data_IF_198806407986
#
_entry.id   IF_198806407986
#
_cell.length_a   1.000
_cell.length_b   1.000
_cell.length_c   1.000
_cell.angle_alpha   90.00
_cell.angle_beta   90.00
_cell.angle_gamma   90.00
#
_symmetry.space_group_name_H-M   'P 1'
#
loop_
_entity.id
_entity.type
_entity.pdbx_description
1 polymer ?
#
# COMPACT_ATOMS: atom_id res chain seq x y z
N UNK A 1 22.68 8.22 12.45
CA UNK A 1 21.87 7.46 12.53
C UNK A 1 22.15 6.32 11.45
N UNK A 2 21.39 4.95 11.50
CA UNK A 2 21.27 4.51 9.83
C UNK A 2 20.14 4.49 9.85
N UNK A 3 19.62 5.43 8.44
CA UNK A 3 18.74 5.86 7.85
C UNK A 3 17.79 4.31 7.18
N UNK A 4 16.21 4.12 7.20
CA UNK A 4 16.14 3.08 6.68
C UNK A 4 15.77 3.10 5.19
N UNK A 5 16.12 3.67 4.82
CA UNK A 5 16.47 4.19 2.91
C UNK A 5 17.83 2.87 2.43
N UNK A 6 17.20 2.23 1.55
CA UNK A 6 17.94 1.06 0.27
C UNK A 6 18.18 2.03 -0.68
N UNK A 7 19.38 2.71 -1.15
CA UNK A 7 19.77 2.41 -2.71
C UNK A 7 19.26 4.04 -3.41
N UNK A 8 17.97 4.34 -2.23
CA UNK A 8 17.43 5.85 -2.85
C UNK A 8 18.06 6.85 -1.65
N UNK A 9 17.46 8.40 -1.83
CA UNK A 9 17.89 9.63 -1.41
C UNK A 9 16.43 10.35 -1.15
N UNK A 10 15.60 10.46 -0.29
CA UNK A 10 14.41 10.48 -0.51
C UNK A 10 14.33 12.32 -0.49
N UNK A 11 13.75 13.02 -0.89
CA UNK A 11 13.35 14.43 -0.80
C UNK A 11 12.59 13.99 0.86
N UNK A 12 13.69 15.55 1.37
CA UNK A 12 13.18 15.54 2.79
C UNK A 12 12.07 16.73 2.94
N UNK A 13 10.84 16.37 3.71
CA UNK A 13 9.79 17.15 3.64
C UNK A 13 10.14 19.03 3.38
N UNK A 14 11.27 19.24 4.55
CA UNK A 14 11.37 20.83 4.10
C UNK A 14 12.06 21.17 3.41
N UNK A 15 12.68 20.31 2.16
CA UNK A 15 12.69 20.68 0.61
C UNK A 15 11.49 20.06 -0.35
N UNK A 16 10.64 19.14 0.33
CA UNK A 16 9.29 19.37 -0.71
C UNK A 16 8.80 20.51 -1.17
N UNK A 17 8.37 20.34 -2.72
CA UNK A 17 7.45 21.02 -3.54
C UNK A 17 7.13 20.57 -4.41
N UNK A 18 5.98 21.59 -4.97
CA UNK A 18 4.77 20.80 -5.97
C UNK A 18 4.38 19.29 -5.67
N UNK A 19 4.11 18.39 -6.75
CA UNK A 19 3.26 17.43 -6.49
C UNK A 19 4.02 16.13 -4.93
N UNK A 20 5.43 16.58 -4.72
CA UNK A 20 5.74 15.46 -3.65
C UNK A 20 5.71 16.18 -2.22
N UNK A 21 5.37 17.63 -2.15
CA UNK A 21 5.23 18.42 -1.02
C UNK A 21 3.64 18.28 -0.60
N UNK A 22 2.68 17.80 -1.67
CA UNK A 22 0.98 17.95 -1.64
C UNK A 22 0.61 16.34 -1.24
N UNK A 23 1.33 15.70 -1.93
CA UNK A 23 1.35 14.13 -1.54
C UNK A 23 1.43 13.92 0.26
N UNK A 24 2.89 14.79 0.92
CA UNK A 24 3.16 14.57 2.35
C UNK A 24 1.88 16.01 2.59
N UNK A 25 1.14 16.24 1.95
CA UNK A 25 0.48 17.16 2.76
C UNK A 25 -1.21 16.26 3.13
N UNK A 26 -1.14 15.45 1.80
CA UNK A 26 -2.18 14.72 2.10
C UNK A 26 -1.99 13.58 3.24
N UNK A 27 -1.07 12.76 3.22
CA UNK A 27 -0.33 12.07 4.11
C UNK A 27 -0.33 12.61 5.91
N UNK A 28 -0.33 13.78 5.97
CA UNK A 28 -0.39 14.68 7.41
C UNK A 28 -1.46 14.67 7.75
N UNK A 29 -2.50 14.85 6.79
CA UNK A 29 -4.17 15.37 6.92
C UNK A 29 -4.63 13.97 7.11
N UNK A 30 -4.30 12.59 6.68
CA UNK A 30 -4.61 11.37 6.41
C UNK A 30 -4.64 10.32 7.30
N UNK A 31 -3.43 10.60 7.92
CA UNK A 31 -2.95 9.80 8.73
C UNK A 31 -1.85 9.97 10.32
N UNK A 32 -1.74 11.84 9.74
CA UNK A 32 -1.36 12.42 10.84
C UNK A 32 -0.13 12.22 11.31
N UNK A 33 0.81 11.80 10.00
CA UNK A 33 2.04 11.22 9.75
C UNK A 33 2.24 12.33 8.45
N UNK A 34 3.14 12.72 8.21
CA UNK A 34 4.09 13.78 7.01
C UNK A 34 5.21 12.64 6.61
N UNK A 35 5.43 11.82 7.46
CA UNK A 35 6.68 10.98 6.99
C UNK A 35 6.13 9.62 6.92
N UNK A 36 5.87 9.05 6.29
CA UNK A 36 5.70 7.69 5.68
C UNK A 36 7.05 7.01 4.67
N UNK A 37 8.07 6.06 5.49
CA UNK A 37 8.99 5.76 4.94
C UNK A 37 9.04 5.36 3.37
N UNK A 38 8.08 4.79 3.29
CA UNK A 38 7.37 4.26 1.57
C UNK A 38 7.22 4.90 1.04
N UNK A 39 6.39 6.01 0.88
CA UNK A 39 6.21 7.30 -0.22
C UNK A 39 7.35 8.08 0.15
N UNK A 40 8.01 8.35 0.68
CA UNK A 40 9.65 8.75 1.27
C UNK A 40 10.39 7.90 -0.15
N UNK A 41 10.72 7.19 0.00
CA UNK A 41 11.62 6.37 -1.24
C UNK A 41 10.72 6.48 -2.52
N UNK A 42 9.85 6.57 -2.32
CA UNK A 42 9.33 7.05 -3.94
C UNK A 42 9.51 8.70 -4.38
N UNK A 43 9.96 9.45 -3.40
CA UNK A 43 9.71 10.98 -3.88
C UNK A 43 11.10 11.50 -5.11
N UNK A 44 12.05 10.99 -5.39
CA UNK A 44 12.97 10.97 -6.43
C UNK A 44 11.81 10.82 -7.68
N UNK A 45 11.00 10.15 -8.00
CA UNK A 45 9.88 9.50 -9.12
C UNK A 45 8.81 9.78 -8.39
N UNK A 46 8.84 11.52 -8.70
CA UNK A 46 7.40 12.50 -8.26
C UNK A 46 5.90 12.10 -8.98
N UNK A 47 6.19 11.40 -10.18
CA UNK A 47 4.84 10.73 -11.15
C UNK A 47 4.47 9.57 -10.42
N UNK A 48 5.83 8.42 -10.11
CA UNK A 48 5.46 7.12 -9.76
C UNK A 48 4.85 7.48 -7.92
N UNK A 49 5.37 8.57 -7.25
CA UNK A 49 4.90 8.50 -5.69
C UNK A 49 3.39 9.10 -5.90
N UNK A 50 3.41 10.32 -6.61
CA UNK A 50 2.16 10.38 -6.57
C UNK A 50 0.57 9.62 -7.30
N UNK A 51 1.57 9.08 -8.58
CA UNK A 51 0.34 7.87 -8.65
C UNK A 51 0.08 6.89 -7.76
N UNK A 52 1.07 5.69 -7.42
CA UNK A 52 1.02 5.10 -5.82
C UNK A 52 0.20 5.90 -4.86
N UNK A 53 0.75 6.34 -4.63
CA UNK A 53 -0.15 7.83 -3.25
C UNK A 53 -1.45 7.53 -3.45
N UNK A 54 -2.15 7.96 -4.52
CA UNK A 54 -3.26 7.93 -5.12
C UNK A 54 -4.05 6.29 -5.45
N UNK A 55 -3.18 5.45 -5.95
CA UNK A 55 -3.77 4.26 -5.64
C UNK A 55 -4.14 3.31 -4.67
N UNK A 56 -3.18 4.26 -3.03
CA UNK A 56 -3.39 3.50 -2.08
C UNK A 56 -4.35 4.34 -1.42
N UNK A 57 -4.31 5.69 -1.49
CA UNK A 57 -5.60 6.60 -0.64
C UNK A 57 -6.69 5.93 -1.27
N UNK A 58 -6.96 6.01 -2.26
CA UNK A 58 -8.63 5.95 -3.05
C UNK A 58 -9.12 4.56 -2.70
N UNK A 59 -8.25 3.21 -2.82
CA UNK A 59 -8.46 2.20 -2.41
C UNK A 59 -8.84 1.99 -0.88
N UNK A 60 -7.51 2.42 0.34
CA UNK A 60 -7.63 1.80 0.93
C UNK A 60 -8.02 3.02 2.00
N UNK A 61 -8.00 4.59 2.34
CA UNK A 61 -8.56 5.17 3.30
C UNK A 61 -9.89 5.86 2.58
N UNK A 62 -10.27 6.01 1.60
CA UNK A 62 -11.89 6.74 1.27
C UNK A 62 -12.53 5.00 0.64
N UNK A 63 -13.68 6.06 0.44
CA UNK A 63 -14.77 4.85 0.31
C UNK A 63 -15.63 4.57 1.03
N UNK A 64 -16.27 3.85 0.82
CA UNK A 64 -17.26 2.80 1.72
C UNK A 64 -17.60 1.86 2.34
N UNK A 65 -16.72 1.05 1.83
CA UNK A 65 -16.06 -0.37 2.41
C UNK A 65 -15.62 -0.38 3.76
N UNK A 66 -15.57 -0.92 4.71
CA UNK A 66 -15.37 -0.97 5.88
C UNK A 66 -13.96 -0.57 6.17
N UNK A 67 -13.16 -0.07 6.26
CA UNK A 67 -11.61 -0.05 6.38
C UNK A 67 -11.08 -1.12 7.58
N UNK A 68 -11.69 -1.55 8.50
CA UNK A 68 -11.06 -2.84 8.83
C UNK A 68 -10.75 -4.13 8.35
N UNK A 69 -11.91 -4.21 6.96
CA UNK A 69 -11.73 -5.08 5.97
C UNK A 69 -10.42 -4.66 5.12
N UNK A 70 -10.30 -3.49 4.27
CA UNK A 70 -9.32 -3.37 3.63
C UNK A 70 -8.15 -3.54 4.45
N UNK A 71 -7.80 -3.01 6.14
CA UNK A 71 -6.25 -3.20 6.34
C UNK A 71 -6.40 -4.55 6.41
N UNK A 72 -7.43 -5.61 6.45
CA UNK A 72 -6.93 -6.78 7.13
C UNK A 72 -6.66 -7.43 5.29
N UNK A 73 -7.29 -7.17 4.26
CA UNK A 73 -6.89 -7.20 3.20
C UNK A 73 -5.52 -6.87 3.31
N UNK A 74 -4.65 -5.91 3.18
CA UNK A 74 -3.44 -5.21 3.26
C UNK A 74 -2.41 -6.31 3.93
N UNK A 75 -3.41 -6.42 5.11
CA UNK A 75 -2.24 -7.50 6.04
C UNK A 75 -1.84 -8.13 5.31
N UNK A 76 -3.17 -8.98 4.96
CA UNK A 76 -2.82 -10.68 4.46
C UNK A 76 -1.86 -11.03 2.87
N UNK A 77 -2.61 -9.99 2.43
CA UNK A 77 -1.24 -9.81 0.99
C UNK A 77 -0.43 -9.39 1.44
N UNK A 78 0.37 -8.61 2.35
CA UNK A 78 1.85 -8.49 3.00
C UNK A 78 2.46 -9.53 3.91
N UNK A 79 1.58 -10.20 4.55
CA UNK A 79 2.03 -11.69 4.65
C UNK A 79 1.94 -12.56 3.95
N UNK A 80 1.30 -12.68 2.37
CA UNK A 80 1.92 -13.56 0.91
C UNK A 80 3.17 -13.34 0.77
N UNK A 81 3.18 -11.95 0.92
CA UNK A 81 4.45 -11.18 0.50
C UNK A 81 5.31 -11.07 1.01
N UNK A 82 5.33 -11.88 2.26
CA UNK A 82 6.32 -11.70 3.33
C UNK A 82 7.13 -10.56 3.79
N UNK A 83 6.28 -9.25 3.63
CA UNK A 83 7.00 -8.37 3.84
C UNK A 83 6.59 -7.60 5.75
N UNK A 84 7.92 -7.62 6.25
CA UNK A 84 7.46 -7.35 7.37
C UNK A 84 7.25 -5.86 7.88
N UNK A 85 7.62 -5.30 7.43
CA UNK A 85 7.67 -3.65 7.87
C UNK A 85 5.95 -3.00 7.13
N UNK A 86 5.69 -4.16 6.45
CA UNK A 86 4.08 -3.93 6.09
C UNK A 86 3.22 -4.30 7.26
N UNK A 87 3.42 -5.51 7.57
CA UNK A 87 2.81 -6.55 8.19
C UNK A 87 2.86 -5.84 9.92
N UNK A 88 3.71 -4.93 10.42
CA UNK A 88 3.72 -4.07 11.46
C UNK A 88 3.42 -2.93 11.40
N UNK A 89 3.33 -2.21 9.98
CA UNK A 89 2.96 -0.87 10.03
C UNK A 89 1.03 -1.61 10.04
N UNK A 90 0.44 -2.48 9.61
CA UNK A 90 -0.96 -2.59 9.36
C UNK A 90 -1.06 -3.42 10.95
N UNK A 91 -0.85 -4.11 11.37
CA UNK A 91 -0.82 -4.41 13.14
C UNK A 91 -1.43 -2.94 13.52
N UNK A 92 0.02 -1.78 13.24
CA UNK A 92 -0.45 -0.62 13.85
C UNK A 92 -2.21 -0.18 13.26
N UNK A 93 -2.02 0.08 12.35
CA UNK A 93 -3.78 0.76 11.59
C UNK A 93 -4.52 -0.24 11.93
N UNK A 94 -4.55 -1.22 12.36
CA UNK A 94 -5.72 -2.12 12.69
C UNK A 94 -5.81 -2.04 14.24
N UNK A 95 -4.94 -1.75 15.34
CA UNK A 95 -4.96 -1.49 16.53
C UNK A 95 -5.80 0.42 16.43
N UNK A 96 -5.47 0.96 15.30
CA UNK A 96 -6.17 2.72 15.33
C UNK A 96 -7.57 2.16 15.02
N UNK A 97 -8.25 1.66 14.04
CA UNK A 97 -9.49 1.10 14.38
C UNK A 97 -10.39 0.71 15.83
N UNK A 98 -9.35 0.12 16.39
CA UNK A 98 -10.10 0.33 17.69
C UNK A 98 -10.04 -1.74 17.66
N UNK A 99 -9.91 -2.82 16.64
CA UNK A 99 -10.02 -4.33 17.00
C UNK A 99 -8.39 -4.33 17.22
N UNK A 100 -8.12 -3.95 18.68
CA UNK A 100 -7.04 -4.55 19.31
C UNK A 100 -6.79 -6.25 19.39
N UNK A 101 -7.65 -6.96 19.40
CA UNK A 101 -7.96 -8.67 18.72
C UNK A 101 -7.81 -8.83 17.71
N UNK A 102 -7.94 -8.79 16.70
CA UNK A 102 -8.32 -9.04 15.42
C UNK A 102 -6.25 -8.35 14.98
N UNK A 103 -5.93 -7.04 15.71
CA UNK A 103 -4.56 -6.88 15.05
C UNK A 103 -3.41 -7.87 16.02
N UNK A 104 -3.66 -8.30 16.96
CA UNK A 104 -2.69 -9.35 17.44
C UNK A 104 -3.39 -10.79 16.67
N UNK A 105 -4.10 -10.78 16.82
CA UNK A 105 -4.54 -12.68 15.97
C UNK A 105 -3.89 -12.57 14.64
N UNK A 106 -4.29 -11.64 13.83
CA UNK A 106 -3.54 -11.57 12.50
C UNK A 106 -1.82 -11.24 12.85
N UNK A 107 -1.25 -10.52 13.40
CA UNK A 107 0.33 -10.46 13.37
C UNK A 107 0.84 -11.48 14.01
N UNK A 108 -0.18 -13.04 14.82
CA UNK A 108 0.86 -13.57 15.12
C UNK A 108 0.90 -15.06 14.01
N UNK A 109 -0.02 -14.93 13.02
CA UNK A 109 -0.41 -15.67 11.87
C UNK A 109 -1.26 -16.61 12.03
N UNK A 110 -1.77 -16.28 13.46
CA UNK A 110 -3.12 -16.55 13.37
C UNK A 110 -5.09 -16.39 12.78
N UNK A 111 -5.72 -17.28 12.46
CA UNK A 111 -6.97 -17.42 11.50
C UNK A 111 -7.74 -15.85 12.85
N UNK A 112 -8.54 -15.08 11.85
CA UNK A 112 -9.69 -13.98 13.01
C UNK A 112 -10.87 -14.95 13.25
N UNK A 113 -11.42 -15.03 14.11
CA UNK A 113 -12.69 -15.93 15.09
C UNK A 113 -13.66 -15.04 14.03
N UNK A 114 -13.57 -13.46 14.01
CA UNK A 114 -15.20 -13.19 12.70
C UNK A 114 -14.87 -13.95 11.13
N UNK A 115 -15.74 -14.49 11.38
CA UNK A 115 -15.67 -15.05 10.02
C UNK A 115 -15.62 -14.33 8.74
N UNK A 116 -16.01 -12.97 8.46
CA UNK A 116 -16.04 -11.93 7.51
C UNK A 116 -14.65 -12.03 7.59
N UNK A 117 -13.72 -11.46 8.63
CA UNK A 117 -12.53 -11.14 8.11
C UNK A 117 -11.29 -12.42 8.06
N UNK A 118 -11.66 -13.35 8.37
CA UNK A 118 -11.23 -14.71 8.25
C UNK A 118 -11.16 -15.19 6.62
N UNK A 119 -12.07 -14.89 6.08
CA UNK A 119 -12.44 -15.04 4.69
C UNK A 119 -11.67 -13.89 3.68
N UNK A 120 -11.44 -12.31 4.60
CA UNK A 120 -10.73 -11.57 3.66
C UNK A 120 -9.12 -11.88 3.57
N UNK A 121 -8.79 -12.33 4.94
CA UNK A 121 -7.58 -12.06 5.01
C UNK A 121 -6.94 -13.83 3.73
N UNK A 122 -7.96 -14.75 4.19
CA UNK A 122 -7.48 -16.35 3.23
C UNK A 122 -7.44 -15.81 1.78
N UNK A 123 -8.60 -14.88 1.13
CA UNK A 123 -8.69 -14.18 -0.11
C UNK A 123 -7.21 -13.55 -0.14
N UNK A 124 -6.93 -12.54 0.32
CA UNK A 124 -5.74 -11.49 0.55
C UNK A 124 -4.31 -12.75 0.31
N UNK A 125 -4.49 -13.31 1.29
CA UNK A 125 -3.44 -14.38 1.05
C UNK A 125 -3.85 -15.13 -0.06
N UNK A 126 -4.67 -15.75 -0.62
CA UNK A 126 -4.06 -16.59 -2.09
C UNK A 126 -3.93 -15.75 -3.53
N UNK A 127 -4.10 -14.27 -3.25
CA UNK A 127 -3.65 -13.02 -4.20
C UNK A 127 -1.90 -13.08 -4.60
N UNK A 128 -1.39 -13.76 -3.70
CA UNK A 128 0.32 -13.70 -4.22
C UNK A 128 0.35 -15.40 -4.81
N UNK A 129 1.46 -14.79 -5.99
CA UNK A 129 1.64 -15.82 -7.00
C UNK A 129 1.01 -15.95 -8.24
N UNK A 130 1.72 -16.39 -9.38
CA UNK A 130 1.28 -16.78 -10.57
C UNK A 130 0.02 -18.07 -10.42
N UNK A 131 -1.07 -17.30 -10.30
CA UNK A 131 -2.97 -18.09 -10.29
C UNK A 131 -2.35 -19.29 -11.34
N UNK A 132 -1.84 -20.43 -11.19
CA UNK A 132 -2.62 -21.57 -11.53
C UNK A 132 -3.66 -22.03 -11.02
N UNK A 133 -4.37 -21.21 -11.28
CA UNK A 133 -5.98 -21.91 -10.60
C UNK A 133 -7.20 -20.47 -10.85
N UNK A 134 -8.48 -21.22 -11.05
CA UNK A 134 -9.63 -20.44 -10.66
C UNK A 134 -9.07 -19.56 -9.48
N UNK A 135 -9.71 -17.88 -9.83
CA UNK A 135 -9.91 -17.22 -8.54
C UNK A 135 -10.39 -17.81 -7.29
N UNK A 136 -9.90 -17.43 -6.21
CA UNK A 136 -11.31 -17.45 -5.29
C UNK A 136 -11.94 -16.71 -5.22
N UNK A 137 -13.74 -17.79 -4.91
CA UNK A 137 -14.70 -16.55 -4.91
C UNK A 137 -14.38 -15.54 -4.03
N UNK A 138 -15.05 -14.27 -4.41
CA UNK A 138 -14.91 -12.96 -3.68
C UNK A 138 -15.63 -12.76 -2.40
N UNK A 139 -15.02 -12.76 -1.58
CA UNK A 139 -15.63 -12.26 -0.07
C UNK A 139 -16.27 -11.16 0.40
N UNK A 140 -16.67 -10.72 -0.54
CA UNK A 140 -17.15 -9.29 -0.44
C UNK A 140 -18.17 -8.45 -1.71
N UNK A 141 -19.39 -8.09 -0.91
CA UNK A 141 -20.09 -7.63 -2.35
C UNK A 141 -19.73 -7.12 -3.36
N UNK A 142 -20.81 -7.25 -4.50
CA UNK A 142 -19.55 -6.40 -5.82
C UNK A 142 -19.95 -5.12 -5.87
N UNK A 143 -20.94 -4.33 -5.07
CA UNK A 143 -20.38 -2.94 -4.79
C UNK A 143 -19.10 -2.33 -3.65
N UNK A 144 -18.21 -3.54 -3.36
CA UNK A 144 -17.03 -2.83 -2.39
C UNK A 144 -16.01 -3.24 -3.29
N UNK A 145 -16.29 -4.19 -4.76
CA UNK A 145 -15.18 -5.06 -5.23
C UNK A 145 -14.21 -3.92 -5.53
N UNK A 146 -13.99 -2.89 -6.00
CA UNK A 146 -13.32 -1.69 -6.59
C UNK A 146 -12.49 -1.56 -4.79
N UNK A 147 -12.67 -1.03 -4.13
CA UNK A 147 -12.46 -0.44 -2.81
C UNK A 147 -11.02 -1.97 -2.49
N UNK A 148 -11.66 -3.28 -2.65
CA UNK A 148 -10.96 -4.18 -1.99
C UNK A 148 -10.12 -4.58 -2.62
N UNK A 149 -10.12 -4.79 -4.37
CA UNK A 149 -9.55 -5.36 -5.38
C UNK A 149 -8.15 -4.94 -5.47
N UNK A 150 -8.43 -3.06 -5.51
CA UNK A 150 -7.92 -2.00 -5.46
C UNK A 150 -7.14 -1.84 -4.38
N UNK A 151 -7.45 -2.57 -2.74
CA UNK A 151 -6.31 -2.30 -2.10
C UNK A 151 -5.41 -3.36 -2.33
N UNK A 152 -5.81 -4.63 -2.05
CA UNK A 152 -5.01 -6.16 -3.09
C UNK A 152 -3.55 -5.57 -3.73
N UNK A 153 -4.13 -4.98 -4.75
CA UNK A 153 -3.43 -4.54 -5.88
C UNK A 153 -2.13 -3.78 -5.99
N UNK A 154 -2.69 -2.25 -5.00
CA UNK A 154 -2.28 -1.41 -4.07
C UNK A 154 -1.56 -1.93 -3.25
N UNK A 155 -1.33 -3.20 -2.86
CA UNK A 155 -0.47 -3.48 -1.40
C UNK A 155 0.70 -4.39 -2.38
N UNK A 156 0.56 -5.15 -3.13
CA UNK A 156 1.29 -6.01 -4.52
C UNK A 156 2.45 -5.16 -4.71
N UNK A 157 1.91 -3.44 -4.92
CA UNK A 157 2.85 -2.72 -5.35
C UNK A 157 3.94 -2.52 -3.81
N UNK A 158 2.98 -1.79 -3.22
CA UNK A 158 3.63 -1.17 -1.74
C UNK A 158 4.64 -2.16 -1.06
N UNK A 159 4.47 -3.67 -1.38
CA UNK A 159 4.91 -4.59 -0.58
C UNK A 159 6.14 -5.05 -1.30
N UNK A 160 6.32 -4.78 -2.71
CA UNK A 160 7.65 -5.11 -3.50
C UNK A 160 8.45 -3.53 -3.17
N UNK A 161 8.00 -2.23 -3.32
CA UNK A 161 8.78 -1.17 -3.32
C UNK A 161 9.58 -1.34 -1.64
N UNK A 162 8.59 -1.19 -0.85
CA UNK A 162 9.15 -0.92 1.04
C UNK A 162 9.96 -2.65 0.83
N UNK A 163 10.23 -3.60 0.31
CA UNK A 163 11.27 -4.65 0.42
C UNK A 163 12.30 -4.03 -0.17
N UNK A 164 12.25 -3.68 -1.52
CA UNK A 164 13.43 -3.79 -2.27
C UNK A 164 13.78 -2.00 -1.99
N UNK A 165 13.27 -1.24 -0.98
CA UNK A 165 13.90 0.10 -1.03
C UNK A 165 13.86 0.38 0.79
N UNK A 166 13.67 -0.62 1.68
CA UNK A 166 13.31 -0.37 3.20
C UNK A 166 14.10 -1.51 3.66
N UNK A 167 14.48 -0.95 4.93
CA UNK A 167 14.85 -2.24 6.04
C UNK A 167 13.48 -2.28 6.19
N UNK A 168 13.47 -3.56 7.17
CA UNK A 168 12.75 -4.29 7.41
C UNK A 168 12.23 -3.95 8.57
N UNK A 169 13.04 -2.95 8.89
CA UNK A 169 11.76 -2.38 11.08
C UNK A 169 11.30 -1.25 10.20
N UNK A 170 10.10 -1.33 10.68
CA UNK A 170 8.88 0.02 10.37
C UNK A 170 9.12 0.56 11.53
N UNK A 171 9.31 0.68 13.16
CA UNK A 171 10.01 1.92 14.17
C UNK A 171 11.26 1.44 14.15
N UNK A 172 12.36 2.40 14.41
CA UNK A 172 13.52 2.79 14.84
C UNK A 172 13.67 1.64 15.86
N UNK A 173 15.07 0.52 15.84
CA UNK A 173 15.31 -0.37 16.77
C UNK A 173 14.28 -1.65 17.00
N UNK A 174 13.27 -1.55 15.76
CA UNK A 174 12.81 -2.90 16.34
C UNK A 174 11.46 -3.07 17.65
N UNK A 175 11.32 -1.21 17.73
CA UNK A 175 10.60 -0.87 18.52
C UNK A 175 8.93 -1.60 18.49
N UNK A 176 8.74 -1.14 17.21
CA UNK A 176 7.22 -2.39 16.89
C UNK A 176 7.21 -3.90 17.47
N UNK A 177 8.16 -4.48 18.07
CA UNK A 177 8.39 -5.72 18.11
C UNK A 177 6.89 -5.57 19.45
N UNK A 178 7.10 -4.40 20.54
CA UNK A 178 6.24 -4.19 21.62
C UNK A 178 4.56 -4.32 21.72
N UNK A 179 4.01 -5.01 21.90
CA UNK A 179 2.93 -4.69 21.86
C UNK A 179 2.04 -3.52 22.31
N UNK A 180 2.69 -2.77 23.39
CA UNK A 180 2.39 -1.22 23.94
C UNK A 180 2.77 -0.15 22.81
N UNK A 181 3.68 -1.15 22.38
CA UNK A 181 4.12 0.32 21.46
C UNK A 181 3.34 0.67 20.45
N UNK A 182 2.59 -0.91 19.82
CA UNK A 182 2.27 -0.82 18.91
C UNK A 182 0.46 -0.30 19.32
N UNK A 183 0.31 -0.70 19.79
CA UNK A 183 -1.31 0.13 20.46
C UNK A 183 -1.07 1.04 21.22
N UNK A 184 0.22 2.11 21.90
CA UNK A 184 0.20 3.38 21.55
C UNK A 184 0.00 3.85 20.26
N UNK A 185 1.06 3.51 19.31
CA UNK A 185 1.25 4.16 18.13
C UNK A 185 0.00 4.34 17.30
N UNK A 186 -1.23 2.99 17.91
CA UNK A 186 -2.43 3.02 17.37
C UNK A 186 -3.41 3.51 17.54
N UNK A 187 -3.84 4.14 19.00
CA UNK A 187 -4.47 5.13 19.69
C UNK A 187 -3.91 6.32 18.95
N UNK A 188 -2.59 7.01 18.77
CA UNK A 188 -2.26 8.03 17.85
C UNK A 188 -2.77 8.52 16.57
N UNK A 189 -3.11 7.39 16.16
CA UNK A 189 -3.62 7.28 14.42
C UNK A 189 -5.04 7.14 14.45
N UNK A 190 -5.69 6.92 15.61
CA UNK A 190 -7.27 6.37 15.91
C UNK A 190 -8.00 7.41 15.07
N UNK A 191 -7.96 8.68 15.31
CA UNK A 191 -9.00 9.89 15.30
C UNK A 191 -8.63 10.05 13.94
N UNK A 192 -7.70 9.73 13.26
CA UNK A 192 -6.81 9.93 11.64
C UNK A 192 -7.54 8.65 10.47
N UNK A 193 -7.76 7.72 11.68
CA UNK A 193 -8.03 6.29 11.23
C UNK A 193 -10.00 6.34 10.67
N UNK A 194 -10.56 7.08 11.91
CA UNK A 194 -12.14 7.02 12.22
C UNK A 194 -12.47 8.19 11.04
N UNK A 195 -11.63 9.13 10.48
CA UNK A 195 -12.07 10.69 9.99
C UNK A 195 -12.60 10.02 8.60
N UNK A 196 -12.11 9.41 8.11
CA UNK A 196 -12.17 8.18 6.77
C UNK A 196 -11.68 9.54 5.53
N UNK A 197 -11.13 9.15 4.49
CA UNK A 197 -10.83 10.17 3.83
C UNK A 197 -11.81 10.32 2.66
N UNK A 198 -11.94 11.54 1.98
CA UNK A 198 -13.01 11.73 0.84
C UNK A 198 -12.77 10.78 -0.34
N UNK A 199 -13.42 10.12 -1.22
CA UNK A 199 -12.63 9.72 -2.63
C UNK A 199 -13.10 10.65 -3.67
N UNK A 200 -11.78 10.77 -4.66
CA UNK A 200 -11.67 11.65 -5.49
C UNK A 200 -10.54 12.94 -4.97
N UNK A 201 -10.34 13.03 -3.90
CA UNK A 201 -9.29 14.12 -3.31
C UNK A 201 -7.88 13.84 -3.58
N UNK A 202 -7.26 12.52 -4.24
CA UNK A 202 -6.21 11.97 -4.73
C UNK A 202 -6.00 12.41 -6.34
N UNK A 203 -7.02 12.41 -7.08
CA UNK A 203 -7.21 12.71 -8.23
C UNK A 203 -6.67 13.85 -8.82
N UNK A 204 -6.86 15.50 -8.36
CA UNK A 204 -6.39 16.59 -9.20
C UNK A 204 -5.09 15.98 -9.23
N UNK A 205 -3.61 15.65 -7.95
CA UNK A 205 -2.66 15.18 -8.16
C UNK A 205 -2.68 14.61 -9.70
N UNK A 206 -3.16 13.59 -10.48
CA UNK A 206 -2.84 12.63 -11.57
C UNK A 206 -2.86 13.72 -12.70
N UNK A 207 -3.31 14.86 -12.37
CA UNK A 207 -3.59 15.82 -13.51
C UNK A 207 -2.42 15.85 -14.27
N UNK A 208 -2.16 15.62 -16.07
CA UNK A 208 -1.02 15.69 -16.72
C UNK A 208 -0.27 14.48 -16.71
N UNK A 209 -0.17 13.38 -15.85
CA UNK A 209 0.18 12.29 -15.60
C UNK A 209 -0.18 11.08 -17.25
N UNK A 210 0.81 10.27 -17.29
CA UNK A 210 -0.05 9.12 -18.40
C UNK A 210 -0.81 8.52 -18.10
N UNK A 211 -1.82 8.04 -19.00
CA UNK A 211 -3.13 7.25 -17.83
C UNK A 211 -3.35 6.30 -19.07
N UNK A 212 -3.63 4.84 -19.20
CA UNK A 212 -3.69 3.49 -19.60
C UNK A 212 -5.41 3.72 -19.61
N UNK A 213 -6.34 2.97 -20.41
CA UNK A 213 -7.51 2.94 -19.79
C UNK A 213 -7.76 2.30 -18.36
N UNK A 214 -9.03 2.53 -17.82
CA UNK A 214 -9.35 2.44 -16.38
C UNK A 214 -9.89 0.86 -16.25
N UNK A 215 -9.27 0.23 -15.74
CA UNK A 215 -9.58 -1.45 -15.58
C UNK A 215 -10.95 -1.70 -15.23
N UNK A 216 -11.80 -2.49 -15.60
CA UNK A 216 -13.18 -2.59 -15.52
C UNK A 216 -13.53 -3.54 -14.19
N UNK A 217 -12.68 -3.71 -13.04
CA UNK A 217 -13.42 -4.11 -11.68
C UNK A 217 -13.50 -2.61 -11.19
N UNK A 218 -12.74 -1.69 -11.31
CA UNK A 218 -13.19 -0.15 -11.41
C UNK A 218 -13.33 0.89 -11.52
N UNK A 219 -14.05 0.63 -12.75
CA UNK A 219 -14.14 1.44 -14.11
C UNK A 219 -15.21 3.05 -13.79
N UNK A 220 -14.57 3.46 -13.75
CA UNK A 220 -15.91 4.98 -13.32
C UNK A 220 -15.26 5.21 -12.14
N UNK A 221 -14.36 4.66 -11.54
CA UNK A 221 -14.36 5.04 -10.18
C UNK A 221 -13.47 5.70 -9.74
N UNK A 222 -12.76 6.77 -8.52
CA UNK A 222 -11.43 7.32 -8.19
C UNK A 222 -10.24 6.17 -8.37
N UNK A 223 -9.87 4.53 -8.14
CA UNK A 223 -9.62 3.74 -8.15
C UNK A 223 -9.37 3.63 -8.95
N UNK A 224 -10.42 3.52 -10.29
CA UNK A 224 -9.78 2.76 -11.52
C UNK A 224 -8.86 3.89 -12.15
N UNK A 225 -9.52 5.27 -11.62
CA UNK A 225 -8.10 6.25 -12.31
C UNK A 225 -6.98 6.46 -12.05
N UNK A 226 -7.05 6.43 -11.00
CA UNK A 226 -5.28 6.24 -10.25
C UNK A 226 -4.92 4.47 -10.13
N UNK A 227 -5.24 3.67 -10.66
CA UNK A 227 -4.41 2.77 -10.99
C UNK A 227 -3.85 2.73 -12.49
N UNK A 228 -5.01 3.26 -13.48
CA UNK A 228 -4.52 3.54 -14.53
C UNK A 228 -3.87 4.67 -14.62
N UNK A 229 -3.30 5.59 -14.07
CA UNK A 229 -2.40 6.65 -13.57
C UNK A 229 -1.08 5.75 -13.46
N UNK A 230 -0.58 4.63 -12.29
CA UNK A 230 0.09 4.04 -11.91
C UNK A 230 0.60 2.82 -12.85
N UNK A 231 -0.38 2.32 -13.43
CA UNK A 231 0.18 1.59 -14.93
C UNK A 231 0.52 2.40 -15.71
N UNK A 232 -0.47 3.53 -16.50
CA UNK A 232 0.33 4.68 -17.51
C UNK A 232 2.22 5.02 -16.90
N UNK A 233 2.04 5.66 -15.92
CA UNK A 233 3.39 5.91 -15.36
C UNK A 233 4.29 4.90 -15.17
N UNK A 234 4.22 3.37 -15.20
CA UNK A 234 5.16 3.02 -15.35
C UNK A 234 5.18 2.23 -16.43
N UNK A 235 4.74 2.10 -17.13
CA UNK A 235 4.66 2.00 -18.72
C UNK A 235 5.16 3.00 -19.47
N UNK A 236 5.20 4.35 -19.16
CA UNK A 236 5.88 5.53 -20.00
C UNK A 236 7.39 6.44 -19.61
N UNK A 237 7.62 5.88 -18.49
CA UNK A 237 8.84 6.14 -17.71
C UNK A 237 9.56 5.67 -19.28
N UNK A 238 10.60 6.17 -19.64
CA UNK A 238 11.84 6.22 -20.07
C UNK A 238 13.02 5.62 -18.99
N UNK A 239 13.04 4.66 -18.72
CA UNK A 239 13.90 4.38 -17.56
C UNK A 239 15.87 4.69 -18.03
N UNK A 240 16.30 5.51 -17.16
CA UNK A 240 17.65 6.19 -17.91
C UNK A 240 18.85 4.93 -17.07
N UNK A 241 18.60 4.10 -17.53
CA UNK A 241 18.96 2.96 -17.07
C UNK A 241 20.26 2.62 -18.49
N UNK A 242 21.60 2.10 -18.19
CA UNK A 242 22.16 1.52 -19.35
C UNK A 242 21.85 0.17 -19.68
N UNK A 243 22.19 -0.18 -20.80
CA UNK A 243 21.66 -1.70 -21.89
C UNK A 243 21.73 -2.39 -20.98
N UNK A 244 23.00 -2.44 -20.08
CA UNK A 244 23.22 -3.88 -19.29
C UNK A 244 22.28 -3.77 -17.81
N UNK A 245 22.05 -2.87 -17.38
CA UNK A 245 21.25 -2.96 -16.69
C UNK A 245 19.21 -2.98 -17.08
N UNK A 246 19.16 -2.63 -18.00
CA UNK A 246 17.78 -2.99 -18.95
C UNK A 246 17.78 -4.60 -18.97
N UNK A 247 18.61 -5.22 -19.59
CA UNK A 247 18.98 -6.48 -19.98
C UNK A 247 18.81 -7.31 -18.60
N UNK A 248 19.30 -6.99 -17.83
CA UNK A 248 19.31 -7.65 -16.10
C UNK A 248 17.51 -7.59 -15.72
N UNK A 249 17.35 -6.59 -16.16
CA UNK A 249 15.97 -6.10 -15.15
C UNK A 249 15.08 -6.75 -15.96
N UNK A 250 14.70 -6.63 -17.82
CA UNK A 250 14.15 -7.35 -18.39
C UNK A 250 14.24 -9.15 -18.36
N UNK A 251 14.98 -9.42 -18.41
CA UNK A 251 15.63 -10.62 -17.46
C UNK A 251 14.80 -11.39 -16.18
N UNK A 252 15.22 -10.83 -15.27
CA UNK A 252 14.81 -11.27 -14.37
C UNK A 252 12.87 -11.34 -14.37
N UNK A 253 12.45 -9.93 -14.36
CA UNK A 253 10.81 -9.57 -15.03
C UNK A 253 10.40 -10.39 -15.93
N UNK A 254 11.04 -10.44 -16.71
CA UNK A 254 10.34 -12.08 -17.48
C UNK A 254 10.14 -13.61 -17.01
N UNK A 255 10.97 -13.59 -16.42
CA UNK A 255 11.20 -15.19 -15.60
C UNK A 255 10.09 -15.28 -14.17
N UNK A 256 10.04 -14.09 -14.08
CA UNK A 256 9.35 -13.46 -12.22
C UNK A 256 8.11 -14.33 -12.69
N UNK A 257 7.78 -15.24 -11.39
CA UNK A 257 6.18 -15.72 -10.85
C UNK A 257 5.42 -15.65 -10.59
N UNK A 258 5.53 -13.79 -9.94
CA UNK A 258 4.94 -13.16 -9.24
C UNK A 258 5.41 -13.72 -7.61
N UNK A 259 5.99 -13.97 -7.10
CA UNK A 259 6.50 -14.02 -5.77
C UNK A 259 7.22 -12.69 -5.28
N UNK A 260 7.50 -12.98 -3.79
CA UNK A 260 8.18 -12.17 -3.43
C UNK A 260 9.61 -11.72 -3.69
N UNK A 261 10.12 -10.56 -4.31
CA UNK A 261 11.80 -10.78 -5.16
C UNK A 261 12.50 -10.91 -3.75
#
# INVERSE_FOLDING_TARGET
MPTPFRYVVPVAREAASGPVAEVYGQMARDFGLARMPLFMTLSPAPDVLVAAWAALRESLLAGTAPRIGKEVVATGVSLANRCPFCVDAHTVLLHATGDHGLAETIARGETPGSPEHARLLAWAQATSGAVAGPAAPAPFPPGAAAEYVGTALAFHFVNRMVSALLTDDFLPGGLQRSRLVRRVGGRAMSRAVRRGAVAGDALPLLEGLPAGPEPGWAEGTPIGRAFAALRGVALSEEVPLGEEAMWHVAGEVARWDGGHP
#
